data_IF_367244935229
#
_entry.id   IF_367244935229
#
_cell.length_a   1.000
_cell.length_b   1.000
_cell.length_c   1.000
_cell.angle_alpha   90.00
_cell.angle_beta   90.00
_cell.angle_gamma   90.00
#
_symmetry.space_group_name_H-M   'P 1'
#
loop_
_entity.id
_entity.type
_entity.pdbx_description
1 polymer ?
#
# COMPACT_ATOMS: atom_id res chain seq x y z
N UNK A 1 -33.55 6.60 -2.44
CA UNK A 1 -33.01 5.52 -1.17
C UNK A 1 -33.01 4.11 -2.41
N UNK A 2 -31.17 3.77 -2.78
CA UNK A 2 -31.28 2.45 -3.74
C UNK A 2 -32.32 1.22 -2.72
N UNK A 3 -33.07 0.70 -4.00
CA UNK A 3 -33.56 -0.66 -3.18
C UNK A 3 -32.62 -1.83 -3.15
N UNK A 4 -32.13 -2.05 -1.95
CA UNK A 4 -31.46 -3.33 -1.74
C UNK A 4 -32.03 -4.26 -1.94
N UNK A 5 -31.81 -5.38 -3.00
CA UNK A 5 -32.21 -6.52 -3.18
C UNK A 5 -32.82 -7.48 -2.47
N UNK A 6 -33.92 -7.65 -1.68
CA UNK A 6 -34.49 -8.04 -0.64
C UNK A 6 -34.07 -9.58 -0.17
N UNK A 7 -33.70 -10.44 -1.83
CA UNK A 7 -33.53 -11.73 -1.63
C UNK A 7 -32.36 -12.14 -0.98
N UNK A 8 -31.07 -11.31 -1.83
CA UNK A 8 -29.77 -11.44 -1.77
C UNK A 8 -29.52 -11.62 -0.07
N UNK A 9 -28.84 -12.59 0.45
CA UNK A 9 -28.64 -12.72 1.86
C UNK A 9 -27.18 -12.53 2.07
N UNK A 10 -26.83 -11.74 2.98
CA UNK A 10 -25.39 -11.74 3.80
C UNK A 10 -24.75 -12.74 3.97
N UNK A 11 -25.29 -14.12 3.81
CA UNK A 11 -25.10 -15.44 3.91
C UNK A 11 -24.76 -16.37 2.66
N UNK A 12 -25.22 -15.61 1.44
CA UNK A 12 -25.24 -16.19 0.01
C UNK A 12 -23.87 -15.68 -0.27
N UNK A 13 -23.60 -14.43 0.06
CA UNK A 13 -22.16 -13.66 -0.45
C UNK A 13 -21.36 -13.94 0.29
N UNK A 14 -21.22 -14.25 1.59
CA UNK A 14 -19.90 -15.31 2.56
C UNK A 14 -20.16 -16.31 1.91
N UNK A 15 -20.96 -17.42 1.55
CA UNK A 15 -20.57 -18.82 1.41
C UNK A 15 -20.15 -18.59 -0.27
N UNK A 16 -20.35 -17.57 -0.67
CA UNK A 16 -19.80 -17.25 -1.98
C UNK A 16 -18.07 -17.11 -2.32
N UNK A 17 -17.92 -16.13 -1.38
CA UNK A 17 -16.59 -15.55 -1.30
C UNK A 17 -15.82 -16.98 -0.57
N UNK A 18 -15.77 -17.29 0.22
CA UNK A 18 -15.35 -18.38 0.99
C UNK A 18 -15.17 -19.95 -0.19
N UNK A 19 -16.08 -20.01 -0.97
CA UNK A 19 -15.85 -20.78 -2.04
C UNK A 19 -15.04 -20.34 -3.13
N UNK A 20 -15.02 -19.32 -3.59
CA UNK A 20 -14.47 -18.70 -4.47
C UNK A 20 -12.70 -18.73 -4.26
N UNK A 21 -12.32 -18.54 -2.71
CA UNK A 21 -10.87 -18.14 -2.70
C UNK A 21 -10.71 -19.45 -2.29
N UNK A 22 -11.64 -20.40 -1.93
CA UNK A 22 -10.92 -22.11 -1.25
C UNK A 22 -11.25 -22.93 -2.59
N UNK A 23 -11.90 -22.93 -3.97
CA UNK A 23 -11.62 -22.94 -5.07
C UNK A 23 -12.47 -24.65 -4.63
N UNK A 24 -13.31 -24.84 -3.49
CA UNK A 24 -13.64 -25.74 -3.01
C UNK A 24 -15.20 -25.58 -2.40
N UNK A 25 -16.13 -26.17 -2.50
CA UNK A 25 -17.29 -26.06 -1.74
C UNK A 25 -17.13 -26.85 0.29
N UNK A 26 -16.60 -27.99 0.00
CA UNK A 26 -15.92 -28.62 1.12
C UNK A 26 -14.97 -27.59 2.02
N UNK A 27 -14.06 -27.26 1.76
CA UNK A 27 -12.92 -26.15 2.26
C UNK A 27 -14.17 -25.08 2.79
N UNK A 28 -14.47 -24.43 2.11
CA UNK A 28 -15.79 -23.26 2.54
C UNK A 28 -16.94 -23.39 3.23
N UNK A 29 -17.23 -24.56 3.51
CA UNK A 29 -17.95 -24.89 4.14
C UNK A 29 -17.21 -25.35 5.68
N UNK A 30 -15.88 -25.81 6.15
CA UNK A 30 -14.83 -26.38 7.21
C UNK A 30 -15.20 -24.81 7.61
N UNK A 31 -14.65 -23.68 6.82
CA UNK A 31 -14.44 -22.29 6.95
C UNK A 31 -15.49 -21.83 7.62
N UNK A 32 -16.60 -21.99 7.25
CA UNK A 32 -18.40 -21.33 7.44
C UNK A 32 -18.66 -22.03 8.51
N UNK A 33 -17.93 -23.03 9.27
CA UNK A 33 -18.38 -24.58 9.70
C UNK A 33 -20.03 -24.41 9.50
N UNK A 34 -20.28 -25.03 8.44
CA UNK A 34 -21.67 -25.09 7.74
C UNK A 34 -21.10 -26.56 6.84
N UNK A 35 -22.50 -27.58 6.07
CA UNK A 35 -22.16 -28.34 5.63
C UNK A 35 -21.69 -27.84 3.67
N UNK A 36 -21.00 -29.02 2.87
CA UNK A 36 -21.59 -28.62 1.49
C UNK A 36 -22.69 -28.83 1.30
N UNK A 37 -23.52 -29.04 1.69
CA UNK A 37 -24.71 -28.83 0.99
C UNK A 37 -25.42 -27.69 1.54
N UNK A 38 -25.17 -27.50 2.51
CA UNK A 38 -25.87 -25.97 2.90
C UNK A 38 -24.84 -24.68 1.95
N UNK A 39 -23.74 -24.95 1.81
CA UNK A 39 -22.69 -23.76 0.68
C UNK A 39 -23.28 -24.02 -0.18
N UNK A 40 -23.29 -25.04 -1.07
CA UNK A 40 -24.09 -25.19 -2.27
C UNK A 40 -25.80 -24.90 -2.73
N UNK A 41 -26.53 -25.29 -1.77
CA UNK A 41 -27.37 -24.16 -1.75
C UNK A 41 -27.71 -23.13 -1.23
N UNK A 42 -26.67 -22.20 -1.12
CA UNK A 42 -26.53 -20.95 -0.72
C UNK A 42 -26.08 -20.26 -1.87
N UNK A 43 -25.31 -20.56 -2.72
CA UNK A 43 -24.73 -20.18 -3.76
C UNK A 43 -25.33 -20.60 -4.93
N UNK A 44 -26.37 -21.52 -5.04
CA UNK A 44 -27.48 -21.76 -6.19
C UNK A 44 -28.69 -20.53 -6.03
N UNK A 45 -28.67 -20.62 -4.73
CA UNK A 45 -29.98 -19.27 -4.22
C UNK A 45 -29.02 -17.97 -4.84
N UNK A 46 -27.99 -17.73 -4.76
CA UNK A 46 -27.23 -16.27 -5.01
C UNK A 46 -27.39 -16.25 -6.51
N UNK A 47 -26.89 -17.49 -7.79
CA UNK A 47 -27.14 -17.51 -8.83
C UNK A 47 -28.48 -17.46 -9.26
N UNK A 48 -29.57 -18.06 -8.65
CA UNK A 48 -31.21 -17.68 -9.42
C UNK A 48 -30.96 -15.92 -9.00
N UNK A 49 -30.30 -15.61 -7.67
CA UNK A 49 -31.07 -13.85 -7.83
C UNK A 49 -30.58 -13.34 -8.51
N UNK A 50 -29.16 -13.17 -9.10
CA UNK A 50 -28.29 -12.95 -10.07
C UNK A 50 -28.92 -13.18 -11.43
N UNK A 51 -29.31 -14.18 -11.88
CA UNK A 51 -29.82 -14.16 -13.26
C UNK A 51 -28.51 -15.02 -14.00
N UNK A 52 -27.56 -15.10 -13.48
CA UNK A 52 -25.95 -15.96 -13.77
C UNK A 52 -25.81 -16.79 -13.24
N UNK A 53 -24.44 -17.85 -13.30
CA UNK A 53 -23.64 -18.62 -13.23
C UNK A 53 -22.42 -17.95 -12.67
N UNK A 54 -22.14 -18.22 -11.50
CA UNK A 54 -21.18 -17.77 -10.75
C UNK A 54 -19.68 -18.86 -10.73
N UNK A 55 -20.15 -19.87 -11.10
CA UNK A 55 -19.47 -20.99 -10.68
C UNK A 55 -19.09 -21.82 -11.78
N UNK A 56 -18.47 -22.37 -12.84
CA UNK A 56 -18.14 -23.31 -13.70
C UNK A 56 -18.18 -24.87 -13.26
N UNK A 57 -18.74 -26.09 -13.26
CA UNK A 57 -18.77 -27.12 -12.74
C UNK A 57 -18.09 -28.12 -13.74
N UNK A 58 -16.32 -27.98 -14.02
CA UNK A 58 -15.88 -28.82 -14.41
C UNK A 58 -15.58 -30.51 -13.57
N UNK A 59 -15.63 -31.44 -14.03
CA UNK A 59 -15.68 -32.41 -13.33
C UNK A 59 -14.33 -33.10 -12.95
N UNK A 60 -13.14 -31.82 -12.68
CA UNK A 60 -12.38 -31.86 -11.61
C UNK A 60 -11.82 -31.00 -10.96
N UNK A 61 -12.53 -29.88 -10.81
CA UNK A 61 -12.51 -28.57 -10.40
C UNK A 61 -13.75 -27.83 -10.12
N UNK A 62 -13.48 -26.95 -9.27
CA UNK A 62 -14.45 -25.60 -8.92
C UNK A 62 -14.11 -23.87 -9.54
N UNK A 63 -14.43 -23.98 -10.33
CA UNK A 63 -14.09 -22.57 -11.01
C UNK A 63 -14.69 -21.96 -10.98
N UNK A 64 -14.52 -20.13 -11.11
CA UNK A 64 -15.10 -19.12 -11.01
C UNK A 64 -15.58 -18.75 -12.68
N UNK A 65 -16.76 -18.46 -13.05
CA UNK A 65 -17.14 -17.72 -14.25
C UNK A 65 -16.38 -16.19 -14.64
N UNK A 66 -16.11 -15.87 -15.85
CA UNK A 66 -15.99 -14.30 -15.87
C UNK A 66 -17.20 -13.37 -15.26
N UNK A 67 -18.40 -13.48 -14.51
CA UNK A 67 -19.11 -12.87 -14.00
C UNK A 67 -19.05 -13.40 -12.67
N UNK A 68 -18.27 -14.86 -12.19
CA UNK A 68 -18.19 -14.85 -10.83
C UNK A 68 -16.65 -14.34 -10.24
N UNK A 69 -16.06 -14.28 -11.15
CA UNK A 69 -14.75 -13.25 -10.78
C UNK A 69 -15.01 -11.78 -10.56
N UNK A 70 -15.57 -10.94 -11.90
CA UNK A 70 -16.20 -9.82 -11.72
C UNK A 70 -16.53 -9.47 -10.19
N UNK A 71 -17.21 -9.84 -10.02
CA UNK A 71 -18.51 -10.47 -8.40
C UNK A 71 -17.34 -10.50 -7.21
N UNK A 72 -16.69 -11.56 -7.28
CA UNK A 72 -16.08 -11.70 -6.70
C UNK A 72 -14.37 -10.59 -5.90
N UNK A 73 -14.28 -10.20 -7.35
CA UNK A 73 -13.06 -8.47 -6.70
C UNK A 73 -13.79 -7.59 -6.41
N UNK A 74 -15.11 -7.34 -6.64
CA UNK A 74 -15.92 -6.52 -6.08
C UNK A 74 -16.17 -6.68 -4.70
N UNK A 75 -16.81 -7.99 -4.20
CA UNK A 75 -17.48 -8.22 -3.01
C UNK A 75 -17.05 -8.44 -1.67
N UNK A 76 -15.58 -9.62 -2.54
CA UNK A 76 -14.47 -9.79 -1.43
C UNK A 76 -14.11 -8.32 0.03
N UNK A 77 -13.66 -7.03 -0.67
CA UNK A 77 -13.11 -6.33 0.18
C UNK A 77 -14.18 -5.50 0.34
N UNK A 78 -15.31 -5.50 0.02
CA UNK A 78 -16.71 -5.23 1.18
C UNK A 78 -16.93 -6.10 2.53
N UNK A 79 -16.54 -7.58 1.79
CA UNK A 79 -17.11 -8.31 3.39
C UNK A 79 -15.59 -8.23 4.59
N UNK A 80 -14.52 -8.25 3.74
CA UNK A 80 -13.38 -7.30 4.81
C UNK A 80 -13.94 -6.02 5.44
N UNK A 81 -14.20 -5.29 4.84
CA UNK A 81 -14.65 -4.01 5.52
C UNK A 81 -15.69 -4.71 6.71
N UNK A 82 -16.77 -5.04 5.88
CA UNK A 82 -17.68 -5.29 7.14
C UNK A 82 -17.07 -6.53 8.19
N UNK A 83 -16.19 -7.24 8.22
CA UNK A 83 -15.87 -7.91 9.23
C UNK A 83 -15.22 -7.13 10.03
N UNK A 84 -14.22 -6.46 9.63
CA UNK A 84 -13.10 -5.10 10.43
C UNK A 84 -14.36 -4.49 10.96
N UNK A 85 -15.54 -3.91 10.99
CA UNK A 85 -16.45 -3.00 11.58
C UNK A 85 -17.07 -4.05 12.50
N UNK A 86 -17.47 -5.00 12.22
CA UNK A 86 -18.01 -6.04 13.60
C UNK A 86 -17.19 -6.77 14.49
N UNK A 87 -15.94 -6.92 14.10
CA UNK A 87 -14.71 -7.21 14.79
C UNK A 87 -14.22 -6.09 15.96
N UNK A 88 -14.19 -5.01 15.65
CA UNK A 88 -13.96 -3.50 16.34
C UNK A 88 -14.88 -3.46 17.65
N UNK A 89 -15.99 -4.08 17.06
CA UNK A 89 -17.37 -3.80 18.23
C UNK A 89 -17.74 -5.43 19.06
N UNK A 90 -17.22 -6.32 18.50
CA UNK A 90 -17.14 -7.69 19.76
C UNK A 90 -16.16 -7.83 20.40
N UNK A 91 -14.72 -7.46 20.13
CA UNK A 91 -13.46 -7.81 21.01
C UNK A 91 -13.39 -6.98 22.22
N UNK A 92 -14.19 -7.05 23.68
CA UNK A 92 -13.25 -6.94 24.62
C UNK A 92 -12.51 -7.78 25.15
N UNK A 93 -11.60 -7.73 24.11
CA UNK A 93 -10.14 -8.33 24.76
C UNK A 93 -9.82 -7.09 25.74
N UNK A 94 -8.78 -7.83 26.74
CA UNK A 94 -7.87 -7.53 27.39
C UNK A 94 -6.69 -6.67 27.34
N UNK A 95 -6.74 -6.95 25.81
CA UNK A 95 -5.21 -6.18 24.67
C UNK A 95 -6.30 -5.26 23.91
N UNK A 96 -5.51 -4.03 24.10
CA UNK A 96 -5.80 -3.63 22.92
C UNK A 96 -4.89 -3.69 21.06
N UNK A 97 -5.98 -3.66 20.61
CA UNK A 97 -5.55 -4.16 19.10
C UNK A 97 -5.16 -2.87 17.73
N UNK A 98 -4.24 -3.03 17.70
CA UNK A 98 -3.85 -1.73 16.99
C UNK A 98 -3.59 -2.45 15.33
N UNK A 99 -4.60 -1.85 14.33
CA UNK A 99 -4.25 -2.51 13.10
C UNK A 99 -3.70 -0.78 12.33
N UNK A 100 -2.24 -1.39 11.83
CA UNK A 100 -2.08 -0.26 11.07
C UNK A 100 -1.27 -0.43 9.97
N UNK A 101 -1.75 0.23 8.94
CA UNK A 101 -1.50 0.49 7.59
C UNK A 101 -0.26 1.47 6.97
N UNK A 102 0.49 0.99 6.46
CA UNK A 102 1.76 2.01 6.10
C UNK A 102 2.58 1.74 4.58
N UNK A 103 2.89 2.31 3.73
CA UNK A 103 3.31 2.47 2.37
C UNK A 103 4.54 1.15 2.34
N UNK A 104 4.83 0.42 1.47
CA UNK A 104 5.90 -0.48 1.81
C UNK A 104 7.10 0.00 1.72
N UNK A 105 6.95 1.08 0.92
CA UNK A 105 9.20 2.00 1.37
C UNK A 105 9.10 2.28 2.68
N UNK A 106 7.86 3.04 3.46
CA UNK A 106 8.19 3.26 4.61
C UNK A 106 8.43 2.82 5.47
N UNK A 107 7.45 1.98 5.00
CA UNK A 107 7.81 0.51 5.77
C UNK A 107 8.98 -0.32 6.07
N UNK A 108 9.62 -0.13 4.94
CA UNK A 108 10.77 -1.02 5.16
C UNK A 108 11.89 -0.10 5.42
N UNK A 109 11.89 1.19 5.24
CA UNK A 109 13.03 2.00 5.18
C UNK A 109 13.24 2.68 6.59
N UNK A 110 11.77 3.25 7.31
CA UNK A 110 11.96 4.03 8.54
C UNK A 110 10.86 3.38 9.67
N UNK A 111 10.29 2.76 9.04
CA UNK A 111 9.23 2.72 10.26
C UNK A 111 9.69 0.32 11.23
N UNK A 112 9.84 -0.12 9.80
CA UNK A 112 10.28 -1.68 10.80
C UNK A 112 11.70 -1.45 11.70
N UNK A 113 12.37 -0.96 10.88
CA UNK A 113 13.99 -0.19 11.85
C UNK A 113 13.78 0.23 13.32
N UNK A 114 12.64 0.94 13.66
CA UNK A 114 12.28 1.49 14.80
C UNK A 114 11.33 0.90 15.71
N UNK A 115 10.17 -0.20 14.97
CA UNK A 115 8.98 -0.49 15.88
C UNK A 115 9.24 -1.48 17.02
N UNK A 116 10.73 -2.03 17.03
CA UNK A 116 10.81 -2.40 17.64
C UNK A 116 10.92 -1.85 19.31
N UNK A 117 11.15 -0.37 19.47
CA UNK A 117 10.77 0.95 20.20
C UNK A 117 9.55 0.16 21.00
N UNK A 118 8.58 0.65 20.25
CA UNK A 118 6.78 0.63 20.21
C UNK A 118 6.75 0.10 20.98
N UNK A 119 7.12 -1.69 20.31
CA UNK A 119 6.53 -3.01 20.37
C UNK A 119 6.85 -2.96 22.40
N UNK A 120 8.46 -3.04 22.74
CA UNK A 120 8.72 -2.78 24.20
C UNK A 120 8.12 -1.91 24.58
N UNK A 121 7.68 -0.56 24.75
CA UNK A 121 6.74 0.02 24.95
C UNK A 121 5.72 0.09 25.59
N UNK A 122 5.00 -0.81 24.60
CA UNK A 122 3.59 -0.89 24.67
C UNK A 122 3.35 -2.79 24.61
N UNK A 123 3.80 -3.05 25.48
CA UNK A 123 3.76 -4.91 25.34
C UNK A 123 2.42 -5.46 25.71
N UNK A 124 1.35 -4.53 25.61
CA UNK A 124 0.05 -4.76 25.63
C UNK A 124 -0.84 -4.64 24.85
N UNK A 125 -0.89 -3.53 23.60
CA UNK A 125 -0.99 -3.60 22.50
C UNK A 125 -0.46 -4.99 21.00
N UNK A 126 -1.41 -5.13 20.69
CA UNK A 126 -1.35 -6.64 19.39
C UNK A 126 -1.64 -5.84 18.43
N UNK A 127 -0.32 -5.86 17.46
CA UNK A 127 -0.56 -4.83 16.09
C UNK A 127 -0.37 -5.74 15.11
N UNK A 128 -1.05 -5.10 14.56
CA UNK A 128 -1.42 -5.79 12.83
C UNK A 128 -1.04 -4.91 11.74
N UNK A 129 -0.09 -5.13 11.10
CA UNK A 129 0.51 -4.35 10.03
C UNK A 129 0.13 -4.88 8.41
N UNK A 130 -0.36 -3.65 8.03
CA UNK A 130 -0.99 -3.83 6.43
C UNK A 130 0.33 -3.37 5.48
N UNK A 131 0.64 -3.84 4.54
CA UNK A 131 1.80 -3.10 3.70
C UNK A 131 1.57 -3.21 2.54
N UNK A 132 0.15 -3.20 2.08
CA UNK A 132 -0.15 -3.52 1.15
C UNK A 132 -0.79 -2.04 0.33
N UNK A 133 -0.26 -1.97 -1.34
CA UNK A 133 -0.07 -0.72 -1.98
C UNK A 133 -1.77 -0.36 -2.68
N UNK A 134 -2.79 -1.14 -2.19
CA UNK A 134 -3.76 -1.02 -2.93
C UNK A 134 -4.49 0.38 -1.85
N UNK A 135 -4.87 1.44 -2.77
CA UNK A 135 -5.32 2.21 -2.38
C UNK A 135 -4.35 3.32 -1.17
N UNK A 136 -2.93 3.63 -2.06
CA UNK A 136 -1.63 4.38 -1.47
C UNK A 136 -2.25 5.58 -0.49
N UNK A 137 -3.50 6.33 -1.25
CA UNK A 137 -3.96 7.52 -1.05
C UNK A 137 -5.41 7.53 -0.16
N UNK A 138 -5.56 6.21 0.22
CA UNK A 138 -6.60 6.28 1.44
C UNK A 138 -6.38 5.43 2.69
N UNK A 139 -6.59 6.02 3.79
CA UNK A 139 -7.07 5.52 4.95
C UNK A 139 -7.69 4.18 4.90
N UNK A 140 -7.71 3.22 4.48
CA UNK A 140 -8.40 1.98 4.49
C UNK A 140 -9.37 1.71 5.35
N UNK A 141 -10.25 0.94 5.14
CA UNK A 141 -11.84 1.32 6.54
C UNK A 141 -11.24 0.03 7.50
N UNK A 142 -10.55 -1.11 7.10
CA UNK A 142 -9.47 -2.20 7.89
C UNK A 142 -8.52 -1.50 8.76
N UNK A 143 -8.22 -0.23 8.33
CA UNK A 143 -6.73 0.39 9.43
C UNK A 143 -7.54 1.00 10.65
N UNK A 144 -6.57 1.36 11.74
CA UNK A 144 -7.02 2.24 12.98
C UNK A 144 -6.78 3.21 12.40
N UNK A 145 -5.05 3.06 12.34
CA UNK A 145 -3.98 4.35 11.45
C UNK A 145 -3.11 3.83 10.54
N UNK A 146 -2.99 4.97 9.34
CA UNK A 146 -1.88 4.86 8.38
C UNK A 146 -1.10 6.29 8.33
N UNK A 147 0.02 5.67 7.64
CA UNK A 147 1.05 6.51 7.47
C UNK A 147 0.86 7.13 5.89
N UNK A 148 0.39 7.42 5.43
CA UNK A 148 0.50 8.12 3.87
C UNK A 148 1.09 8.97 3.49
N UNK A 149 0.63 8.78 1.78
CA UNK A 149 1.72 10.01 1.31
C UNK A 149 0.54 10.41 0.69
N UNK A 150 0.11 11.87 0.38
CA UNK A 150 -0.90 12.79 0.12
C UNK A 150 -0.52 13.93 -0.47
N UNK A 151 -0.85 14.83 -1.54
CA UNK A 151 -0.64 15.58 -1.83
C UNK A 151 -1.60 17.02 -1.01
N UNK A 152 -3.10 16.44 -0.79
CA UNK A 152 -3.98 17.13 -0.39
C UNK A 152 -4.52 16.38 0.94
N UNK A 153 -3.84 15.78 1.80
CA UNK A 153 -5.28 14.81 3.09
C UNK A 153 -6.64 15.24 3.27
N UNK A 154 -7.60 14.25 3.18
CA UNK A 154 -9.01 14.23 3.28
C UNK A 154 -9.21 14.80 4.52
N UNK A 155 -9.98 15.61 4.12
CA UNK A 155 -10.83 16.76 5.29
C UNK A 155 -11.88 15.95 6.32
N UNK A 156 -11.88 14.55 5.95
CA UNK A 156 -12.77 14.05 6.89
C UNK A 156 -11.83 12.98 7.79
N UNK A 157 -10.37 13.39 7.76
CA UNK A 157 -9.86 12.55 8.66
C UNK A 157 -9.07 13.52 9.67
N UNK A 158 -8.27 12.81 10.57
CA UNK A 158 -7.43 13.88 11.04
C UNK A 158 -5.88 13.30 10.85
N UNK A 159 -5.46 13.90 10.47
CA UNK A 159 -4.25 14.14 9.40
C UNK A 159 -3.40 15.14 10.11
N UNK A 160 -2.00 14.66 10.48
CA UNK A 160 -0.93 15.20 11.00
C UNK A 160 -0.03 14.53 9.88
N UNK A 161 0.73 16.17 9.30
CA UNK A 161 2.05 15.98 9.06
C UNK A 161 3.31 15.35 9.36
N UNK A 162 3.82 14.52 8.39
CA UNK A 162 5.53 14.41 9.19
C UNK A 162 6.64 14.68 8.42
N UNK A 163 6.70 14.78 7.29
CA UNK A 163 8.02 15.46 6.54
C UNK A 163 7.16 15.95 5.02
N UNK A 164 7.90 16.28 4.14
CA UNK A 164 7.84 17.29 2.82
C UNK A 164 8.82 15.69 2.16
N UNK A 165 7.76 15.10 1.11
CA UNK A 165 8.54 14.57 -0.03
C UNK A 165 9.54 15.37 -0.71
N UNK A 166 10.89 14.61 -0.43
CA UNK A 166 11.79 15.13 -1.17
C UNK A 166 12.87 14.06 -2.03
N UNK A 167 12.40 14.28 -3.25
CA UNK A 167 13.40 13.72 -4.18
C UNK A 167 14.77 13.72 -4.89
N UNK A 168 15.77 12.78 -4.78
CA UNK A 168 17.07 13.19 -5.12
C UNK A 168 17.71 12.24 -6.36
N UNK A 169 17.91 12.39 -7.71
CA UNK A 169 18.82 11.68 -8.53
C UNK A 169 19.93 10.84 -7.66
N UNK A 170 19.51 10.02 -7.70
CA UNK A 170 20.52 8.29 -6.81
C UNK A 170 20.90 7.49 -7.63
N UNK A 171 22.11 6.73 -7.77
CA UNK A 171 22.35 5.87 -8.28
C UNK A 171 23.78 5.10 -7.60
N UNK A 172 23.98 3.77 -8.73
CA UNK A 172 24.80 3.05 -7.62
C UNK A 172 26.39 3.84 -7.55
N UNK A 173 27.22 3.67 -6.85
CA UNK A 173 28.72 4.18 -7.05
C UNK A 173 29.33 4.13 -8.73
N UNK A 174 29.78 2.76 -8.95
CA UNK A 174 29.57 2.49 -10.35
C UNK A 174 29.16 3.49 -11.64
N UNK A 175 27.96 3.95 -11.64
CA UNK A 175 27.12 4.72 -11.81
C UNK A 175 27.39 6.27 -12.28
N UNK A 176 27.63 6.59 -11.09
CA UNK A 176 27.97 7.70 -10.41
C UNK A 176 28.98 8.11 -11.19
N UNK A 177 30.28 6.82 -11.23
CA UNK A 177 31.91 7.73 -11.47
C UNK A 177 31.32 7.71 -13.21
N UNK A 178 30.72 7.18 -13.97
CA UNK A 178 29.94 6.84 -15.84
C UNK A 178 29.82 8.31 -16.25
N UNK A 179 29.04 9.35 -15.21
CA UNK A 179 28.18 10.65 -15.69
C UNK A 179 29.31 11.30 -16.04
N UNK A 180 28.79 12.13 -17.27
CA UNK A 180 29.75 12.99 -17.62
C UNK A 180 28.87 14.14 -17.81
N UNK A 181 29.09 15.38 -17.30
CA UNK A 181 27.96 16.55 -17.54
C UNK A 181 29.19 17.67 -18.31
N UNK A 182 28.67 18.35 -19.10
CA UNK A 182 28.76 19.54 -20.27
C UNK A 182 28.44 20.37 -20.51
N UNK A 183 28.43 21.73 -20.09
CA UNK A 183 27.43 23.06 -20.08
C UNK A 183 26.26 22.80 -19.25
N UNK A 184 25.41 21.89 -18.46
CA UNK A 184 24.38 21.75 -17.69
C UNK A 184 23.87 20.53 -18.51
N UNK A 185 24.53 19.82 -19.61
CA UNK A 185 24.06 18.45 -20.25
C UNK A 185 24.82 17.20 -20.18
N UNK A 186 23.97 15.97 -19.65
CA UNK A 186 24.90 14.97 -19.19
C UNK A 186 24.71 14.41 -21.11
N UNK A 187 26.11 14.35 -21.02
CA UNK A 187 26.53 13.48 -22.54
C UNK A 187 27.12 12.31 -21.91
N UNK A 188 27.18 11.39 -20.99
CA UNK A 188 27.69 9.93 -21.26
C UNK A 188 26.46 8.98 -20.87
N UNK A 189 26.08 8.23 -21.48
CA UNK A 189 24.65 6.79 -21.26
C UNK A 189 23.98 7.46 -20.17
N UNK A 190 22.99 7.67 -20.06
CA UNK A 190 22.09 8.07 -18.52
C UNK A 190 20.51 7.23 -18.64
N UNK A 191 20.82 5.97 -18.22
CA UNK A 191 19.58 4.82 -18.30
C UNK A 191 18.74 5.69 -17.00
N UNK A 192 17.35 6.01 -17.23
CA UNK A 192 16.72 6.51 -16.55
C UNK A 192 15.53 5.18 -15.91
N UNK A 193 15.43 5.19 -14.37
CA UNK A 193 14.23 4.51 -13.37
C UNK A 193 13.43 5.28 -12.96
N UNK A 194 12.33 4.60 -13.43
CA UNK A 194 11.34 5.61 -13.31
C UNK A 194 10.07 4.83 -12.40
N UNK A 195 9.67 5.55 -11.28
CA UNK A 195 8.26 4.62 -11.09
C UNK A 195 7.06 5.37 -11.80
N UNK A 196 6.14 4.26 -11.90
CA UNK A 196 4.68 4.41 -12.92
C UNK A 196 4.09 5.71 -12.38
N UNK A 197 3.77 5.56 -11.11
CA UNK A 197 2.80 6.86 -10.55
C UNK A 197 3.32 8.12 -11.15
N UNK A 198 4.61 8.50 -10.74
CA UNK A 198 5.13 9.13 -11.41
C UNK A 198 5.83 9.93 -12.90
N UNK A 199 5.36 9.69 -14.00
CA UNK A 199 6.36 9.63 -15.38
C UNK A 199 6.47 10.75 -15.72
N UNK A 200 6.21 12.34 -14.65
CA UNK A 200 6.63 13.32 -15.26
C UNK A 200 7.67 13.85 -14.31
N UNK A 201 8.39 12.95 -13.54
CA UNK A 201 9.10 13.69 -12.11
C UNK A 201 10.79 14.46 -13.03
N UNK A 202 11.20 12.92 -13.38
CA UNK A 202 12.46 13.66 -14.22
C UNK A 202 12.01 14.48 -15.22
N UNK A 203 11.30 14.83 -15.95
CA UNK A 203 11.18 16.54 -16.47
C UNK A 203 11.05 17.70 -15.79
N UNK A 204 10.14 17.51 -14.39
CA UNK A 204 10.19 18.31 -13.34
C UNK A 204 11.67 18.52 -12.69
N UNK A 205 12.36 17.74 -12.58
CA UNK A 205 13.71 17.98 -11.75
C UNK A 205 14.41 18.51 -12.61
N UNK A 206 14.67 17.94 -14.13
CA UNK A 206 15.25 18.60 -15.07
C UNK A 206 15.19 20.30 -15.43
N UNK A 207 13.62 21.04 -14.99
CA UNK A 207 13.74 22.11 -15.31
C UNK A 207 14.06 22.74 -14.23
N UNK A 208 14.15 22.31 -12.64
CA UNK A 208 14.79 22.84 -11.42
C UNK A 208 15.99 22.82 -11.09
N UNK A 209 16.67 21.88 -11.72
CA UNK A 209 18.16 21.33 -11.81
C UNK A 209 18.62 22.19 -13.05
N UNK A 210 18.45 22.84 -13.67
CA UNK A 210 19.04 23.47 -14.80
C UNK A 210 20.08 22.34 -15.64
N UNK A 211 19.54 20.99 -15.31
CA UNK A 211 20.59 20.04 -15.91
C UNK A 211 19.48 19.29 -17.05
N UNK A 212 20.20 19.16 -18.27
CA UNK A 212 19.15 18.26 -19.22
C UNK A 212 19.71 17.02 -19.65
N UNK A 213 18.61 16.08 -19.52
CA UNK A 213 19.16 14.73 -19.60
C UNK A 213 18.79 14.56 -21.15
N UNK A 214 19.73 13.15 -21.68
CA UNK A 214 19.73 12.71 -23.13
C UNK A 214 18.83 12.76 -24.02
N UNK A 215 17.82 13.51 -25.16
CA UNK A 215 16.77 12.84 -25.55
C UNK A 215 16.69 10.68 -25.66
N UNK A 216 17.74 10.37 -26.27
CA UNK A 216 17.61 9.35 -26.24
C UNK A 216 17.99 8.25 -25.02
N UNK A 217 17.97 8.94 -23.66
CA UNK A 217 18.10 7.85 -22.76
C UNK A 217 17.33 6.76 -22.54
N UNK A 218 17.68 5.59 -22.33
CA UNK A 218 16.91 4.52 -22.26
C UNK A 218 15.95 4.19 -20.62
N UNK A 219 14.84 3.74 -20.86
CA UNK A 219 13.78 4.13 -19.72
C UNK A 219 13.16 2.77 -18.78
N UNK A 220 13.20 2.67 -17.99
CA UNK A 220 12.48 1.57 -16.79
C UNK A 220 11.84 1.72 -16.38
N UNK A 221 10.76 1.18 -16.37
CA UNK A 221 9.50 1.51 -14.94
C UNK A 221 9.39 0.33 -14.50
N UNK A 222 8.86 0.77 -13.11
CA UNK A 222 8.39 0.09 -11.95
C UNK A 222 7.34 0.63 -11.15
N UNK A 223 6.16 -0.19 -10.82
CA UNK A 223 5.40 0.20 -9.66
C UNK A 223 5.56 0.28 -8.62
N UNK A 224 6.80 -0.31 -8.41
CA UNK A 224 7.25 -0.45 -6.83
C UNK A 224 8.18 0.72 -6.44
N UNK A 225 8.24 1.52 -5.41
CA UNK A 225 9.60 2.34 -5.06
C UNK A 225 10.87 1.46 -4.52
N UNK A 226 10.22 0.40 -4.12
CA UNK A 226 10.93 -0.55 -3.74
C UNK A 226 12.54 -1.38 -4.56
N UNK A 227 11.31 -1.38 -5.75
CA UNK A 227 12.15 -2.09 -7.22
C UNK A 227 13.02 -1.10 -7.61
N UNK A 228 12.51 0.30 -7.67
CA UNK A 228 13.13 1.60 -8.30
C UNK A 228 14.42 1.75 -7.72
N UNK A 229 14.38 2.03 -6.03
CA UNK A 229 15.61 1.88 -5.24
C UNK A 229 17.18 0.75 -5.59
N UNK A 230 15.98 -0.34 -5.63
CA UNK A 230 17.23 -1.76 -5.82
C UNK A 230 17.53 -1.86 -6.90
N UNK A 231 16.76 -1.66 -7.99
CA UNK A 231 17.45 -1.40 -9.54
C UNK A 231 18.68 -0.18 -9.89
N UNK A 232 18.67 1.27 -8.86
CA UNK A 232 19.94 1.91 -9.52
C UNK A 232 20.45 1.44 -8.13
N UNK A 233 20.57 0.67 -6.83
CA UNK A 233 21.37 0.21 -6.28
C UNK A 233 22.73 -0.74 -7.17
N UNK A 234 21.79 -1.33 -8.02
CA UNK A 234 22.40 -2.30 -8.73
C UNK A 234 22.53 -1.51 -10.05
N UNK A 235 23.32 -0.64 -10.65
CA UNK A 235 23.39 0.25 -11.30
C UNK A 235 22.89 0.20 -12.59
N UNK A 236 21.43 -0.19 -12.43
CA UNK A 236 20.63 -0.01 -13.44
C UNK A 236 20.39 1.16 -14.13
N UNK A 237 20.84 1.92 -13.88
CA UNK A 237 20.55 3.55 -14.18
C UNK A 237 20.43 4.99 -13.10
N UNK A 238 19.98 5.69 -13.56
CA UNK A 238 19.29 6.94 -12.12
C UNK A 238 17.53 6.80 -12.03
N UNK A 239 17.88 6.54 -10.38
CA UNK A 239 16.42 6.83 -10.54
C UNK A 239 16.31 8.18 -9.60
N UNK A 240 15.14 8.71 -9.07
CA UNK A 240 14.61 10.05 -8.21
C UNK A 240 13.87 9.06 -6.70
N UNK A 241 14.89 8.99 -5.99
CA UNK A 241 14.74 8.18 -4.72
C UNK A 241 14.61 9.64 -3.92
N UNK A 242 13.66 8.77 -3.00
CA UNK A 242 12.84 10.05 -1.54
C UNK A 242 14.01 9.80 -0.99
N UNK A 243 14.54 11.63 -0.40
CA UNK A 243 15.62 11.17 0.70
C UNK A 243 15.93 11.06 1.92
N UNK A 244 14.75 11.01 2.24
CA UNK A 244 14.62 10.18 3.90
C UNK A 244 14.48 9.02 4.07
N UNK A 245 13.56 8.23 2.90
CA UNK A 245 13.73 7.26 3.39
C UNK A 245 14.68 6.30 2.44
N UNK A 246 15.54 6.85 1.39
CA UNK A 246 16.99 6.60 0.92
C UNK A 246 17.93 6.42 1.66
N UNK A 247 17.66 7.28 3.31
CA UNK A 247 18.77 7.62 4.16
C UNK A 247 19.95 6.21 3.79
N UNK A 248 19.57 4.99 4.62
CA UNK A 248 20.47 4.06 4.82
C UNK A 248 21.31 3.28 3.88
N UNK A 249 20.35 3.65 2.62
CA UNK A 249 21.06 3.40 1.15
C UNK A 249 22.13 4.45 1.34
N UNK A 250 22.20 5.64 1.29
CA UNK A 250 23.06 6.47 1.55
C UNK A 250 23.92 6.54 2.10
N UNK A 251 23.98 6.31 3.43
CA UNK A 251 24.90 5.79 4.33
C UNK A 251 25.79 5.02 4.27
N UNK A 252 24.83 3.71 3.63
CA UNK A 252 25.49 2.83 3.26
C UNK A 252 26.51 2.41 2.08
N UNK A 253 26.57 3.35 1.30
CA UNK A 253 27.40 4.14 0.57
C UNK A 253 26.72 2.94 -1.32
N UNK A 254 25.41 2.67 -0.96
CA UNK A 254 24.81 1.60 -1.97
C UNK A 254 24.28 2.24 -2.50
N UNK A 255 23.86 3.37 -2.80
CA UNK A 255 23.47 4.67 -3.43
C UNK A 255 24.04 5.99 -2.78
N UNK A 256 24.87 6.65 -4.42
CA UNK A 256 24.95 8.27 -3.91
C UNK A 256 24.15 8.87 -5.00
N UNK A 257 24.16 10.39 -3.90
CA UNK A 257 23.43 11.30 -4.91
C UNK A 257 24.14 11.53 -6.04
N UNK A 258 23.50 11.82 -7.08
CA UNK A 258 24.40 11.91 -8.82
C UNK A 258 24.30 13.37 -8.88
N UNK A 259 23.32 14.34 -8.01
CA UNK A 259 23.38 15.94 -7.57
C UNK A 259 23.00 16.48 -6.96
N UNK A 260 23.55 17.88 -6.81
CA UNK A 260 23.23 18.38 -5.55
C UNK A 260 21.70 18.56 -5.44
N UNK A 261 21.08 18.80 -6.45
CA UNK A 261 19.79 19.26 -6.77
C UNK A 261 18.76 18.36 -6.25
N UNK A 262 17.88 18.87 -4.87
CA UNK A 262 16.75 18.45 -4.58
C UNK A 262 15.50 18.76 -5.15
N UNK A 263 14.71 17.66 -5.80
CA UNK A 263 13.46 17.64 -6.19
C UNK A 263 12.30 17.92 -4.71
N UNK A 264 11.84 19.19 -4.47
CA UNK A 264 10.41 19.10 -3.66
C UNK A 264 9.50 19.03 -4.31
N UNK A 265 8.89 17.59 -3.90
CA UNK A 265 7.31 17.34 -4.30
C UNK A 265 6.11 18.10 -4.02
N UNK A 266 4.93 18.58 -3.94
CA UNK A 266 3.56 18.72 -3.01
C UNK A 266 3.08 17.75 -2.13
N UNK A 267 3.70 16.52 -2.70
CA UNK A 267 3.44 15.45 -1.88
C UNK A 267 4.01 15.56 -0.40
N UNK A 268 3.02 15.06 1.02
CA UNK A 268 3.81 14.88 2.23
C UNK A 268 3.23 13.68 2.78
N UNK A 269 4.29 13.27 3.48
CA UNK A 269 4.00 11.71 4.71
C UNK A 269 3.11 12.39 6.19
N UNK A 270 1.85 11.54 5.99
CA UNK A 270 0.75 11.77 6.80
C UNK A 270 0.27 10.92 7.70
N UNK A 271 0.36 11.00 8.84
CA UNK A 271 -0.39 9.71 10.07
C UNK A 271 -1.80 10.16 9.68
N UNK A 272 -2.25 9.45 9.13
CA UNK A 272 -3.72 9.84 9.41
C UNK A 272 -4.56 8.70 10.15
N UNK A 273 -5.67 9.34 10.73
CA UNK A 273 -6.65 8.05 11.19
C UNK A 273 -8.87 8.52 11.21
N UNK A 274 -9.41 8.09 12.13
CA UNK A 274 -10.27 8.43 11.77
C UNK A 274 -10.89 9.51 12.97
N UNK A 275 -11.29 10.52 12.98
CA UNK A 275 -11.26 11.47 13.97
C UNK A 275 -12.09 10.72 15.45
N UNK A 276 -12.92 9.20 15.51
CA UNK A 276 -13.53 9.23 16.24
C UNK A 276 -12.54 8.02 17.32
N UNK A 277 -11.20 7.70 16.67
CA UNK A 277 -10.23 6.57 16.73
C UNK A 277 -9.23 7.19 17.65
N UNK A 278 -8.87 8.95 17.25
CA UNK A 278 -7.65 9.61 17.23
C UNK A 278 -7.43 9.33 19.34
N UNK A 279 -8.46 9.33 20.44
CA UNK A 279 -8.03 9.31 20.78
C UNK A 279 -8.08 8.25 21.97
N UNK A 280 -8.41 6.85 20.99
CA UNK A 280 -8.32 5.50 21.95
C UNK A 280 -6.55 5.58 22.37
N UNK A 281 -6.69 4.65 23.25
CA UNK A 281 -5.20 4.36 23.68
C UNK A 281 -4.19 4.19 23.25
N UNK A 282 -4.53 2.99 22.24
CA UNK A 282 -3.60 2.33 21.16
C UNK A 282 -3.07 2.94 20.25
N UNK A 283 -4.36 3.84 19.63
CA UNK A 283 -4.18 4.78 18.58
C UNK A 283 -3.48 6.09 19.18
N UNK A 284 -3.80 6.71 20.36
CA UNK A 284 -2.78 7.72 20.78
C UNK A 284 -1.64 7.54 21.27
N UNK A 285 -1.17 6.11 21.79
CA UNK A 285 0.00 5.91 22.36
C UNK A 285 1.08 5.56 20.60
N UNK A 286 0.40 5.14 19.86
CA UNK A 286 1.02 4.74 18.68
C UNK A 286 0.92 6.03 17.60
N UNK A 287 0.45 7.36 17.66
CA UNK A 287 0.52 8.46 17.20
C UNK A 287 1.54 9.28 17.88
N UNK A 288 1.74 9.35 19.46
CA UNK A 288 2.90 9.65 19.85
C UNK A 288 3.92 9.84 19.78
N UNK A 289 4.69 8.38 19.42
CA UNK A 289 5.58 7.66 19.28
C UNK A 289 6.12 7.64 17.41
N UNK A 290 4.79 7.61 16.89
CA UNK A 290 5.53 8.27 14.95
C UNK A 290 5.63 9.78 14.98
N UNK A 291 4.96 10.58 15.35
CA UNK A 291 5.02 12.13 15.60
C UNK A 291 6.89 12.19 16.36
N UNK A 292 7.12 11.51 17.09
CA UNK A 292 8.58 11.51 17.86
C UNK A 292 9.47 10.98 17.18
N UNK A 293 9.57 10.45 16.75
CA UNK A 293 10.15 9.68 15.60
C UNK A 293 10.16 9.69 13.89
N UNK A 294 9.76 10.68 13.56
CA UNK A 294 9.07 10.88 12.08
C UNK A 294 8.77 12.19 11.31
N UNK A 295 8.27 12.78 12.57
CA UNK A 295 8.09 13.95 12.44
C UNK A 295 9.10 15.11 12.26
N UNK A 296 9.29 15.88 11.02
CA UNK A 296 10.09 16.95 10.74
C UNK A 296 9.68 18.21 11.74
N UNK A 297 10.51 18.82 12.11
CA UNK A 297 10.43 20.49 12.79
C UNK A 297 10.60 21.36 11.60
#
# INVERSE_FOLDING_TARGET
MPSWNRNISLRALRAFCAAARNESFRKAADELFLTSSAVSHQIKHLESELGSKLFSRNSRSLQLTNNGQALFDELQPVLDDLSAVTTRHTIRSTRHSLRISVQPFFASELFVPRLQEFVVEHPEIDITIDTSDEAPERHPNTADVSIRLFRSPPAALSCERLFALCLVPAGSPTFYDSIKVVGGRIVSDFPLIVHESRPKAWHQWEKTARIRIPPAATVIRFDSMIAVARAAERGMGAALVPLQLGQSSFDSSKLLQLFDHTFKTDDAYYLVCRPDDRDTPAVSAFRNWVLQNFKEE
#
